data_IF_444047603529
#
_entry.id   IF_444047603529
#
_cell.length_a   1.000
_cell.length_b   1.000
_cell.length_c   1.000
_cell.angle_alpha   90.00
_cell.angle_beta   90.00
_cell.angle_gamma   90.00
#
_symmetry.space_group_name_H-M   'P 1'
#
loop_
_entity.id
_entity.type
_entity.pdbx_description
1 polymer ?
#
# COMPACT_ATOMS: atom_id res chain seq x y z
N UNK A 1 -75.08 -59.29 -4.45
CA UNK A 1 -75.14 -60.44 -5.50
C UNK A 1 -73.22 -60.36 -5.86
N UNK A 2 -72.60 -60.65 -5.37
CA UNK A 2 -71.98 -62.14 -5.30
C UNK A 2 -70.54 -60.98 -5.94
N UNK A 3 -69.46 -61.19 -4.88
CA UNK A 3 -68.30 -62.24 -5.22
C UNK A 3 -67.36 -61.74 -5.96
N UNK A 4 -66.25 -61.52 -6.33
CA UNK A 4 -64.78 -62.52 -5.27
C UNK A 4 -63.58 -61.34 -5.47
N UNK A 5 -62.54 -61.66 -4.54
CA UNK A 5 -61.56 -62.20 -4.24
C UNK A 5 -60.53 -62.37 -5.64
N UNK A 6 -59.54 -61.37 -5.21
CA UNK A 6 -58.23 -62.38 -5.30
C UNK A 6 -56.87 -61.64 -5.20
N UNK A 7 -56.13 -62.35 -4.36
CA UNK A 7 -54.79 -61.67 -3.33
C UNK A 7 -53.82 -61.63 -4.67
N UNK A 8 -52.76 -60.96 -4.99
CA UNK A 8 -51.34 -61.34 -5.25
C UNK A 8 -50.55 -60.45 -4.66
N UNK A 9 -49.63 -60.49 -3.62
CA UNK A 9 -48.43 -60.67 -3.35
C UNK A 9 -47.25 -59.31 -3.76
N UNK A 10 -47.12 -59.30 -2.69
CA UNK A 10 -46.02 -58.70 -1.85
C UNK A 10 -44.37 -58.90 -2.63
N UNK A 11 -44.10 -58.77 -3.76
CA UNK A 11 -42.59 -59.04 -4.25
C UNK A 11 -42.13 -57.53 -4.97
N UNK A 12 -42.17 -55.90 -4.30
CA UNK A 12 -41.70 -54.73 -4.92
C UNK A 12 -40.82 -53.82 -3.79
N UNK A 13 -40.83 -54.57 -2.65
CA UNK A 13 -40.26 -53.15 -1.71
C UNK A 13 -38.89 -53.53 -0.78
N UNK A 14 -38.08 -54.88 -1.41
CA UNK A 14 -36.65 -54.82 -1.38
C UNK A 14 -35.33 -54.53 -2.27
N UNK A 15 -35.76 -54.03 -3.12
CA UNK A 15 -34.50 -53.56 -4.04
C UNK A 15 -34.32 -52.08 -4.22
N UNK A 16 -35.60 -51.26 -3.90
CA UNK A 16 -35.16 -49.90 -3.47
C UNK A 16 -34.62 -49.14 -2.22
N UNK A 17 -34.92 -49.85 -1.15
CA UNK A 17 -33.26 -49.53 0.04
C UNK A 17 -32.24 -49.50 -0.28
N UNK A 18 -31.81 -50.66 -1.00
CA UNK A 18 -30.18 -50.56 -1.43
C UNK A 18 -29.55 -49.95 -2.52
N UNK A 19 -30.42 -49.51 -3.24
CA UNK A 19 -29.59 -48.36 -4.06
C UNK A 19 -29.41 -46.66 -3.30
N UNK A 20 -30.87 -46.38 -2.61
CA UNK A 20 -30.70 -45.51 -1.50
C UNK A 20 -29.11 -45.15 -0.75
N UNK A 21 -28.90 -46.44 -0.44
CA UNK A 21 -28.03 -46.65 0.59
C UNK A 21 -26.53 -46.47 -0.07
N UNK A 22 -26.40 -46.86 -1.17
CA UNK A 22 -24.97 -46.78 -2.22
C UNK A 22 -25.00 -45.11 -2.33
N UNK A 23 -26.29 -44.57 -2.66
CA UNK A 23 -25.69 -43.04 -3.47
C UNK A 23 -25.81 -42.22 -2.63
N UNK A 24 -26.41 -42.28 -0.86
CA UNK A 24 -25.72 -41.79 0.31
C UNK A 24 -24.73 -41.32 0.52
N UNK A 25 -24.16 -42.57 0.09
CA UNK A 25 -22.42 -43.05 0.72
C UNK A 25 -21.44 -42.16 -0.29
N UNK A 26 -21.48 -42.33 -1.33
CA UNK A 26 -20.93 -41.56 -2.48
C UNK A 26 -20.97 -40.51 -2.23
N UNK A 27 -22.63 -39.45 -1.95
CA UNK A 27 -22.81 -38.15 -1.91
C UNK A 27 -22.27 -37.58 -0.78
N UNK A 28 -22.06 -38.20 0.09
CA UNK A 28 -21.16 -37.84 1.40
C UNK A 28 -19.82 -38.15 1.26
N UNK A 29 -19.62 -39.53 0.98
CA UNK A 29 -18.12 -38.99 0.13
C UNK A 29 -17.38 -37.67 -0.98
N UNK A 30 -18.45 -37.77 -1.86
CA UNK A 30 -18.38 -36.78 -2.52
C UNK A 30 -18.05 -34.92 -1.74
N UNK A 31 -19.35 -35.20 -0.88
CA UNK A 31 -19.46 -34.00 -0.37
C UNK A 31 -17.96 -33.54 1.07
N UNK A 32 -17.34 -34.52 1.44
CA UNK A 32 -16.05 -34.39 2.30
C UNK A 32 -15.32 -34.50 1.82
N UNK A 33 -15.02 -35.27 0.11
CA UNK A 33 -13.48 -34.99 -0.36
C UNK A 33 -13.79 -33.47 -1.25
N UNK A 34 -14.99 -32.41 -1.48
CA UNK A 34 -15.25 -31.52 -1.24
C UNK A 34 -15.07 -30.39 -0.02
N UNK A 35 -15.10 -30.47 0.80
CA UNK A 35 -15.60 -30.28 1.98
C UNK A 35 -13.61 -30.05 2.55
N UNK A 36 -12.65 -31.27 2.32
CA UNK A 36 -11.48 -31.12 2.16
C UNK A 36 -10.67 -30.46 1.17
N UNK A 37 -11.18 -30.39 -0.15
CA UNK A 37 -10.69 -30.01 -0.95
C UNK A 37 -11.40 -28.04 -0.80
N UNK A 38 -12.16 -27.82 -0.06
CA UNK A 38 -12.16 -26.29 0.39
C UNK A 38 -11.29 -25.89 1.46
N UNK A 39 -11.29 -27.18 2.52
CA UNK A 39 -10.45 -26.93 3.60
C UNK A 39 -8.96 -26.83 3.14
N UNK A 40 -8.23 -27.23 2.06
CA UNK A 40 -7.10 -27.27 1.86
C UNK A 40 -6.80 -25.78 0.53
N UNK A 41 -7.94 -25.48 0.10
CA UNK A 41 -7.94 -23.93 -0.93
C UNK A 41 -8.33 -22.98 -0.13
N UNK A 42 -8.25 -23.07 1.45
CA UNK A 42 -8.50 -22.36 2.16
C UNK A 42 -7.09 -22.04 3.02
N UNK A 43 -6.22 -23.20 2.74
CA UNK A 43 -4.94 -23.10 3.07
C UNK A 43 -4.11 -22.29 2.48
N UNK A 44 -4.66 -21.48 1.28
CA UNK A 44 -3.92 -20.40 0.61
C UNK A 44 -3.89 -19.72 1.23
N UNK A 45 -2.35 -19.83 1.53
CA UNK A 45 -1.50 -18.53 1.78
C UNK A 45 -2.45 -16.70 2.99
N UNK A 46 -2.57 -17.27 4.05
CA UNK A 46 -2.89 -16.03 4.68
C UNK A 46 -1.10 -15.01 4.46
N UNK A 47 -1.18 -14.43 3.71
CA UNK A 47 0.39 -14.01 3.75
C UNK A 47 0.14 -12.63 4.61
N UNK A 48 0.91 -13.14 5.59
CA UNK A 48 0.78 -12.25 6.84
C UNK A 48 1.13 -11.21 6.63
N UNK A 49 1.02 -9.93 7.52
CA UNK A 49 1.33 -8.44 7.31
C UNK A 49 2.93 -8.40 7.18
N UNK A 50 3.65 -9.11 7.35
CA UNK A 50 5.37 -9.21 7.04
C UNK A 50 5.92 -9.72 6.27
N UNK A 51 4.79 -10.00 4.85
CA UNK A 51 5.33 -10.22 3.27
C UNK A 51 4.90 -9.30 3.23
N UNK A 52 4.10 -7.84 3.51
CA UNK A 52 3.52 -6.89 2.87
C UNK A 52 4.82 -5.81 2.55
N UNK A 53 4.82 -4.94 1.73
CA UNK A 53 5.85 -3.99 1.43
C UNK A 53 5.86 -3.05 2.67
N UNK A 54 6.97 -2.70 2.90
CA UNK A 54 7.13 -1.25 4.05
C UNK A 54 6.20 -0.59 3.93
N UNK A 55 5.75 0.53 4.15
CA UNK A 55 4.63 1.88 4.11
C UNK A 55 5.92 2.74 2.95
N UNK A 56 5.19 2.82 2.28
CA UNK A 56 5.98 4.35 1.17
C UNK A 56 4.91 5.60 0.93
N UNK A 57 5.57 6.20 0.46
CA UNK A 57 4.90 7.83 -0.05
C UNK A 57 3.86 7.29 -1.49
N UNK A 58 2.59 7.07 -1.29
CA UNK A 58 1.89 6.69 -2.61
C UNK A 58 0.63 8.12 -2.30
N UNK A 59 0.96 9.21 -2.89
CA UNK A 59 0.51 10.40 -3.06
C UNK A 59 0.61 11.45 -2.20
N UNK A 60 1.32 11.28 -1.25
CA UNK A 60 1.40 11.83 -0.01
C UNK A 60 2.31 13.62 -0.48
N UNK A 61 3.14 13.44 -1.67
CA UNK A 61 4.12 14.53 -2.22
C UNK A 61 3.19 14.66 -4.13
N UNK A 62 2.89 16.06 -4.16
CA UNK A 62 2.26 16.30 -5.43
C UNK A 62 2.42 17.64 -6.22
N UNK A 63 1.61 18.66 -5.92
CA UNK A 63 1.71 19.71 -6.44
C UNK A 63 3.30 20.61 -6.24
N UNK A 64 3.69 21.12 -7.39
CA UNK A 64 5.02 21.77 -7.01
C UNK A 64 5.92 20.66 -6.24
N UNK A 65 6.02 19.70 -5.99
CA UNK A 65 7.16 18.87 -5.05
C UNK A 65 8.63 19.16 -5.11
N UNK A 66 9.25 19.49 -6.18
CA UNK A 66 10.63 19.96 -6.29
C UNK A 66 10.95 21.08 -6.08
N UNK A 67 9.89 22.16 -6.44
CA UNK A 67 10.39 23.23 -5.83
C UNK A 67 10.48 23.71 -3.92
N UNK A 68 12.40 23.86 -3.99
CA UNK A 68 12.54 24.18 -2.60
C UNK A 68 13.98 25.29 -2.89
N UNK A 69 13.75 25.22 -1.50
CA UNK A 69 15.25 26.67 -1.73
C UNK A 69 16.19 26.56 -0.46
N UNK A 70 17.21 26.86 -0.17
CA UNK A 70 17.82 26.83 1.21
C UNK A 70 16.76 27.65 2.30
N UNK A 71 16.59 26.69 3.70
CA UNK A 71 15.99 27.33 4.54
C UNK A 71 15.52 25.87 5.59
N UNK A 72 14.43 25.93 6.47
CA UNK A 72 14.18 24.89 6.86
C UNK A 72 12.54 24.62 6.42
N UNK A 73 11.74 23.48 6.42
CA UNK A 73 10.68 22.99 5.91
C UNK A 73 9.94 22.61 6.91
N UNK A 74 9.24 22.66 7.79
CA UNK A 74 8.36 21.42 8.83
C UNK A 74 7.06 21.14 8.19
N UNK A 75 6.98 20.39 8.04
CA UNK A 75 5.37 19.86 7.81
C UNK A 75 4.93 18.82 8.41
N UNK A 76 3.62 18.56 8.63
CA UNK A 76 2.35 17.65 9.16
C UNK A 76 1.71 17.30 7.82
N UNK A 77 1.78 15.86 7.61
CA UNK A 77 0.82 15.60 6.96
C UNK A 77 -0.24 14.30 7.10
N UNK A 78 -1.33 13.88 7.41
CA UNK A 78 -2.13 13.37 7.55
C UNK A 78 -3.10 12.87 7.34
N UNK A 79 -3.20 11.28 6.64
CA UNK A 79 -4.04 10.87 5.66
C UNK A 79 -4.86 9.62 6.50
N UNK A 80 -5.99 9.77 5.80
CA UNK A 80 -6.87 8.56 6.11
C UNK A 80 -7.04 7.80 4.70
N UNK A 81 -7.13 6.33 4.88
CA UNK A 81 -7.40 5.40 4.11
C UNK A 81 -8.31 4.18 4.29
N UNK A 82 -9.15 3.93 3.32
CA UNK A 82 -10.72 3.00 3.93
C UNK A 82 -10.90 2.49 2.38
N UNK A 83 -10.46 1.06 2.74
CA UNK A 83 -10.87 -0.16 1.99
C UNK A 83 -11.37 -1.10 2.23
N UNK A 84 -12.83 -1.32 1.13
CA UNK A 84 -13.77 -2.67 1.52
C UNK A 84 -13.43 -4.33 1.03
N UNK A 85 -12.36 -3.66 0.09
CA UNK A 85 -12.04 -4.82 -1.10
C UNK A 85 -10.18 -5.26 -0.85
N UNK A 86 -9.76 -6.31 -0.58
CA UNK A 86 -7.92 -6.78 -0.75
C UNK A 86 -8.25 -7.67 -1.74
N UNK A 87 -7.32 -7.54 -3.02
CA UNK A 87 -7.40 -8.11 -3.98
C UNK A 87 -6.07 -9.23 -3.91
N UNK A 88 -6.44 -10.31 -4.86
CA UNK A 88 -5.57 -11.28 -4.69
C UNK A 88 -4.58 -11.12 -5.71
N UNK A 89 -3.57 -12.11 -6.20
CA UNK A 89 -2.41 -12.06 -7.33
C UNK A 89 -2.98 -11.52 -8.30
N UNK A 90 -3.87 -12.18 -8.77
CA UNK A 90 -4.53 -11.70 -9.92
C UNK A 90 -5.50 -10.45 -10.24
N UNK A 91 -5.82 -9.49 -9.32
CA UNK A 91 -6.67 -8.41 -8.99
C UNK A 91 -8.03 -8.64 -8.46
N UNK A 92 -8.25 -9.81 -8.52
CA UNK A 92 -9.80 -9.94 -7.86
C UNK A 92 -10.58 -10.33 -6.54
N UNK A 93 -11.10 -9.43 -6.49
CA UNK A 93 -11.53 -9.72 -4.70
C UNK A 93 -11.75 -10.58 -4.03
N UNK A 94 -10.83 -10.78 -2.74
CA UNK A 94 -11.06 -11.84 -1.82
C UNK A 94 -11.88 -12.61 -1.50
N UNK A 95 -12.50 -13.34 -1.52
CA UNK A 95 -14.09 -13.46 -1.30
C UNK A 95 -14.49 -13.12 0.22
N UNK A 96 -15.47 -13.37 1.13
CA UNK A 96 -15.56 -12.48 2.12
C UNK A 96 -15.54 -11.45 2.51
N UNK A 97 -16.10 -10.50 3.36
CA UNK A 97 -16.41 -9.03 4.19
C UNK A 97 -14.47 -8.81 4.54
N UNK A 98 -13.88 -8.03 3.49
CA UNK A 98 -12.60 -7.18 3.93
C UNK A 98 -13.06 -6.25 3.99
N UNK A 99 -11.99 -5.47 5.48
CA UNK A 99 -12.23 -4.06 5.42
C UNK A 99 -11.00 -4.19 6.11
N UNK A 100 -9.73 -2.44 5.31
CA UNK A 100 -9.10 -1.83 5.90
C UNK A 100 -8.56 -0.74 6.53
N UNK A 101 -8.70 -0.19 7.65
CA UNK A 101 -8.74 1.03 7.71
C UNK A 101 -7.24 1.77 7.97
N UNK A 102 -6.68 2.95 7.36
CA UNK A 102 -5.69 3.48 8.05
C UNK A 102 -5.40 4.60 8.79
N UNK A 103 -5.05 5.07 9.56
CA UNK A 103 -5.11 6.75 9.85
C UNK A 103 -3.60 6.58 10.21
N UNK A 104 -2.88 7.78 9.66
CA UNK A 104 -1.47 8.50 9.81
C UNK A 104 -1.00 9.94 10.14
N UNK A 105 -0.32 10.05 10.77
CA UNK A 105 0.11 11.55 11.06
C UNK A 105 1.49 11.63 10.69
N UNK A 106 2.46 12.27 9.63
CA UNK A 106 3.63 12.07 9.09
C UNK A 106 4.82 13.82 9.59
N UNK A 107 5.27 13.94 10.75
CA UNK A 107 6.18 15.42 10.74
C UNK A 107 6.97 14.88 10.27
N UNK A 108 7.55 15.94 9.19
CA UNK A 108 8.17 15.99 8.39
C UNK A 108 9.11 16.96 8.41
N UNK A 109 10.60 17.16 8.23
CA UNK A 109 11.59 18.55 8.92
C UNK A 109 12.55 18.30 7.88
N UNK A 110 12.86 19.06 7.12
CA UNK A 110 13.69 19.13 5.91
C UNK A 110 14.68 20.47 6.24
N UNK A 111 16.27 20.50 5.97
CA UNK A 111 16.92 21.52 6.13
C UNK A 111 17.84 21.35 4.40
N UNK A 112 17.60 22.53 3.96
CA UNK A 112 18.49 22.84 2.60
C UNK A 112 19.58 24.01 3.31
N UNK A 113 20.55 23.40 3.03
CA UNK A 113 21.66 24.31 3.16
C UNK A 113 22.11 25.45 1.89
N UNK A 114 22.91 26.52 2.10
CA UNK A 114 24.02 27.10 1.60
C UNK A 114 25.07 26.40 0.80
N UNK A 115 25.20 25.12 1.15
CA UNK A 115 26.63 24.68 0.31
C UNK A 115 26.15 23.84 -0.47
N UNK A 116 26.99 24.17 -1.62
CA UNK A 116 26.76 23.54 -2.83
C UNK A 116 27.45 22.20 -2.95
N UNK A 117 26.62 21.16 -3.47
CA UNK A 117 27.40 19.83 -3.60
C UNK A 117 27.22 19.47 -5.41
N UNK A 118 27.72 18.76 -6.31
CA UNK A 118 27.34 18.77 -7.52
C UNK A 118 26.73 19.68 -8.31
N UNK A 119 26.40 20.97 -8.05
CA UNK A 119 25.99 22.13 -8.71
C UNK A 119 24.49 22.29 -7.68
N UNK A 120 24.06 21.81 -6.92
CA UNK A 120 22.60 21.78 -6.07
C UNK A 120 23.24 21.92 -4.63
N UNK A 121 22.08 22.44 -4.08
CA UNK A 121 22.29 22.65 -2.59
C UNK A 121 22.37 21.28 -1.84
N UNK A 122 23.18 21.16 -0.79
CA UNK A 122 23.05 19.66 0.18
C UNK A 122 21.59 20.21 0.62
N UNK A 123 21.31 18.73 1.16
CA UNK A 123 19.89 19.25 2.45
C UNK A 123 19.87 17.51 3.11
N UNK A 124 19.25 17.41 3.98
CA UNK A 124 18.85 16.35 4.87
C UNK A 124 17.50 16.40 5.42
N UNK A 125 17.27 15.58 5.26
CA UNK A 125 15.76 15.37 6.26
C UNK A 125 15.09 14.00 7.11
N UNK A 126 14.18 14.36 8.07
CA UNK A 126 13.55 13.41 8.54
C UNK A 126 12.06 13.40 8.72
N UNK A 127 11.67 11.94 8.45
CA UNK A 127 10.16 12.20 9.03
C UNK A 127 9.85 10.99 9.65
N UNK A 128 8.98 11.10 10.78
CA UNK A 128 8.66 10.71 11.70
C UNK A 128 7.31 9.98 11.51
N UNK A 129 6.65 8.77 11.39
CA UNK A 129 5.35 8.86 11.23
C UNK A 129 5.02 7.84 12.41
N UNK A 130 3.13 8.56 13.00
CA UNK A 130 2.82 7.73 13.82
C UNK A 130 1.23 7.55 12.80
N UNK A 131 0.97 6.03 13.29
CA UNK A 131 0.09 5.18 12.37
C UNK A 131 -1.33 4.34 13.15
N UNK A 132 -2.05 4.27 13.10
CA UNK A 132 -3.38 3.31 13.47
C UNK A 132 -3.82 2.68 12.23
N UNK A 133 -3.60 1.36 12.41
CA UNK A 133 -4.33 0.05 11.13
C UNK A 133 -5.26 -0.60 11.94
N UNK A 134 -6.18 -0.30 11.51
CA UNK A 134 -7.20 -1.70 11.53
C UNK A 134 -7.38 -2.53 10.59
N UNK A 135 -7.09 -3.97 10.31
CA UNK A 135 -7.75 -5.04 9.68
C UNK A 135 -8.81 -5.67 9.66
N UNK A 136 -9.74 -5.85 9.22
CA UNK A 136 -11.40 -6.93 9.51
C UNK A 136 -11.22 -7.89 7.83
N UNK A 137 -11.01 -8.88 8.14
CA UNK A 137 -11.24 -9.66 6.69
C UNK A 137 -11.39 -11.18 7.77
N UNK A 138 -12.73 -11.76 6.88
CA UNK A 138 -13.16 -13.15 7.22
C UNK A 138 -12.27 -14.35 7.35
N UNK A 139 -11.39 -14.27 6.19
CA UNK A 139 -10.23 -15.17 5.84
C UNK A 139 -8.80 -14.95 6.23
N UNK A 140 -8.82 -14.18 6.75
CA UNK A 140 -7.64 -13.64 6.82
C UNK A 140 -6.97 -12.70 8.51
N UNK A 141 -6.06 -11.76 8.40
CA UNK A 141 -6.10 -10.99 9.71
C UNK A 141 -7.61 -10.56 10.19
N UNK A 142 -7.89 -10.37 11.47
CA UNK A 142 -8.24 -9.52 11.90
C UNK A 142 -7.35 -9.37 12.86
N UNK A 143 -7.02 -7.68 13.10
CA UNK A 143 -6.27 -6.96 14.05
C UNK A 143 -6.03 -6.02 13.98
N UNK A 144 -5.55 -5.02 15.14
CA UNK A 144 -5.48 -3.60 15.08
C UNK A 144 -3.70 -3.39 15.91
N UNK A 145 -3.64 -2.28 15.19
CA UNK A 145 -1.71 -1.89 15.64
C UNK A 145 -2.01 -0.68 15.71
N UNK A 146 -1.11 0.42 16.83
CA UNK A 146 -1.19 1.51 16.84
C UNK A 146 0.02 2.05 17.42
N UNK A 147 1.02 2.93 16.88
CA UNK A 147 1.61 3.64 17.28
C UNK A 147 2.97 4.04 16.73
N UNK A 148 4.30 4.48 16.73
CA UNK A 148 5.23 4.99 16.33
C UNK A 148 5.62 3.62 14.56
N UNK A 149 5.37 4.70 13.87
CA UNK A 149 5.98 3.57 12.74
C UNK A 149 7.87 3.77 12.10
N UNK A 150 7.87 2.96 11.54
CA UNK A 150 9.31 3.19 10.90
C UNK A 150 10.22 5.29 10.93
N UNK A 151 11.25 5.39 11.16
CA UNK A 151 11.54 6.81 11.43
C UNK A 151 12.41 6.76 9.64
N UNK A 152 12.05 7.60 8.79
CA UNK A 152 12.83 7.93 7.64
C UNK A 152 13.62 8.78 7.66
N UNK A 153 15.15 8.55 7.61
CA UNK A 153 15.80 9.87 7.25
C UNK A 153 16.88 9.59 6.41
N UNK A 154 16.96 11.13 5.31
CA UNK A 154 17.71 11.01 4.34
C UNK A 154 19.16 11.78 5.03
N UNK A 155 20.15 11.47 5.28
CA UNK A 155 21.52 12.34 5.49
C UNK A 155 21.84 12.87 4.44
N UNK A 156 21.47 12.60 3.31
CA UNK A 156 22.04 13.53 1.95
C UNK A 156 21.19 13.33 0.84
N UNK A 157 20.70 14.75 0.56
CA UNK A 157 19.71 14.90 -0.78
C UNK A 157 20.24 15.87 -1.43
N UNK A 158 20.51 16.41 -3.15
CA UNK A 158 20.66 17.93 -3.32
C UNK A 158 19.28 18.10 -4.21
N UNK A 159 19.10 19.30 -3.82
CA UNK A 159 18.58 20.34 -4.17
C UNK A 159 19.31 21.10 -5.52
N UNK A 160 18.78 20.65 -6.84
CA UNK A 160 19.34 21.89 -8.00
C UNK A 160 18.31 22.85 -7.80
N UNK A 161 18.82 24.57 -8.31
CA UNK A 161 18.30 25.31 -7.92
C UNK A 161 17.69 25.15 -9.46
N UNK A 162 16.78 26.13 -10.21
CA UNK A 162 15.84 26.55 -10.79
C UNK A 162 16.97 26.31 -12.28
N UNK A 163 16.20 25.49 -13.57
CA UNK A 163 17.32 25.36 -14.77
C UNK A 163 16.07 25.44 -15.43
N UNK A 164 16.67 25.73 -16.92
CA UNK A 164 15.49 26.24 -17.98
C UNK A 164 15.64 24.29 -18.88
N UNK A 165 14.46 24.15 -18.94
CA UNK A 165 14.86 22.89 -19.50
C UNK A 165 13.66 23.09 -21.02
N UNK A 166 13.77 23.03 -22.13
CA UNK A 166 13.18 23.79 -23.32
C UNK A 166 12.82 25.19 -22.94
N UNK A 167 13.67 26.43 -22.08
CA UNK A 167 12.91 27.25 -22.13
C UNK A 167 11.93 27.57 -20.91
N UNK A 168 11.44 26.41 -20.41
CA UNK A 168 10.71 26.21 -18.85
C UNK A 168 11.45 25.97 -17.61
N UNK A 169 11.42 26.96 -16.78
CA UNK A 169 11.40 26.57 -15.50
C UNK A 169 11.16 25.19 -15.18
N UNK A 170 12.81 24.41 -14.33
CA UNK A 170 12.63 23.09 -14.29
C UNK A 170 13.35 23.03 -12.84
N UNK A 171 13.16 22.26 -12.05
CA UNK A 171 13.00 22.12 -10.45
C UNK A 171 13.29 20.75 -10.22
N UNK A 172 14.59 20.18 -9.90
CA UNK A 172 15.14 18.76 -9.33
C UNK A 172 15.66 18.34 -8.29
N UNK A 173 15.38 16.80 -7.65
CA UNK A 173 15.92 17.21 -6.46
C UNK A 173 16.53 15.21 -6.67
N UNK A 174 17.46 14.93 -5.79
CA UNK A 174 18.05 13.71 -5.78
C UNK A 174 17.92 13.78 -4.21
N UNK A 175 17.56 12.41 -3.68
CA UNK A 175 17.28 12.17 -2.45
C UNK A 175 17.78 10.43 -1.67
N UNK A 176 18.80 10.37 -1.61
CA UNK A 176 19.16 9.19 -0.62
C UNK A 176 18.47 8.47 0.76
N UNK A 177 16.95 8.39 0.69
CA UNK A 177 16.18 8.28 1.80
C UNK A 177 16.71 6.84 2.40
N UNK A 178 16.13 6.74 3.70
CA UNK A 178 16.66 5.01 4.53
C UNK A 178 15.49 5.24 5.39
N UNK A 179 15.00 4.23 5.62
CA UNK A 179 13.76 3.67 6.63
C UNK A 179 14.47 3.05 7.93
N UNK A 180 14.51 2.95 9.10
CA UNK A 180 14.70 2.93 10.00
C UNK A 180 13.60 1.53 10.71
N UNK A 181 14.13 0.56 11.35
CA UNK A 181 13.10 -0.30 11.75
C UNK A 181 12.87 -0.16 13.12
N UNK A 182 12.47 1.15 13.70
CA UNK A 182 12.35 2.17 15.17
C UNK A 182 10.83 2.07 15.35
N UNK A 183 10.16 1.68 14.41
CA UNK A 183 8.27 1.32 14.44
C UNK A 183 8.13 0.26 15.73
N UNK A 184 7.21 0.49 15.88
CA UNK A 184 6.16 -1.12 16.82
C UNK A 184 5.76 -2.20 16.31
N UNK A 185 6.69 -3.10 16.73
CA UNK A 185 6.57 -4.41 15.66
C UNK A 185 6.62 -5.48 17.37
N UNK A 186 5.45 -6.51 16.44
CA UNK A 186 5.93 -7.78 17.56
C UNK A 186 5.48 -9.05 16.49
N UNK A 187 5.92 -9.87 16.63
CA UNK A 187 5.86 -10.88 15.20
C UNK A 187 5.13 -11.90 16.23
N UNK A 188 4.44 -11.23 17.41
CA UNK A 188 3.05 -12.31 17.79
C UNK A 188 1.78 -11.58 16.87
N UNK A 189 1.98 -10.37 16.55
CA UNK A 189 0.81 -9.92 16.20
C UNK A 189 1.09 -9.68 14.24
N UNK A 190 -0.50 -9.98 13.79
CA UNK A 190 -0.66 -10.10 12.70
C UNK A 190 -0.47 -8.98 11.73
N UNK A 191 -0.60 -7.69 12.33
CA UNK A 191 -0.59 -6.53 11.78
C UNK A 191 0.04 -5.88 12.52
N UNK A 192 0.94 -4.94 12.48
CA UNK A 192 2.10 -4.13 13.27
C UNK A 192 2.47 -3.05 12.23
N UNK A 193 2.69 -1.29 12.95
CA UNK A 193 2.64 -0.17 12.19
C UNK A 193 4.37 -0.22 11.63
N UNK A 194 5.12 -0.58 12.31
CA UNK A 194 6.56 -1.09 12.29
C UNK A 194 6.62 -2.02 11.16
N UNK A 195 7.66 -2.15 10.38
CA UNK A 195 7.85 -2.83 9.38
C UNK A 195 9.19 -4.21 9.92
N UNK A 196 9.96 -3.73 10.83
CA UNK A 196 11.06 -4.36 11.38
C UNK A 196 12.08 -4.77 10.61
N UNK A 197 11.92 -3.87 9.15
CA UNK A 197 13.18 -3.59 8.33
C UNK A 197 13.92 -2.46 7.85
N UNK A 198 14.99 -2.59 7.32
CA UNK A 198 16.11 -1.35 7.06
C UNK A 198 15.29 -1.65 5.64
N UNK A 199 14.86 -0.53 5.41
CA UNK A 199 14.62 0.04 3.40
C UNK A 199 15.63 1.02 2.90
N UNK A 200 16.10 0.90 1.83
CA UNK A 200 16.47 2.02 0.97
C UNK A 200 15.47 2.42 -0.05
N UNK A 201 15.27 3.60 0.36
CA UNK A 201 13.94 4.07 -0.96
C UNK A 201 14.37 5.50 -1.35
N UNK A 202 15.36 5.42 -2.28
CA UNK A 202 15.99 6.70 -2.86
C UNK A 202 14.80 7.02 -4.18
N UNK A 203 14.86 8.59 -3.98
CA UNK A 203 13.77 9.63 -5.13
C UNK A 203 14.65 10.26 -5.77
N UNK A 204 14.04 10.43 -7.14
CA UNK A 204 14.14 11.80 -7.94
C UNK A 204 12.87 12.45 -7.98
N UNK A 205 12.95 13.59 -7.93
CA UNK A 205 12.16 14.65 -7.60
C UNK A 205 12.35 15.54 -8.51
N UNK A 206 11.23 16.07 -9.81
CA UNK A 206 10.98 16.94 -10.16
C UNK A 206 9.62 17.75 -10.47
N UNK A 207 9.94 19.11 -10.52
CA UNK A 207 8.38 20.10 -11.12
C UNK A 207 9.19 20.56 -12.42
N UNK A 208 8.09 20.50 -13.58
CA UNK A 208 8.77 22.00 -14.61
C UNK A 208 6.89 22.61 -14.69
N UNK A 209 7.40 23.68 -15.05
CA UNK A 209 6.64 24.95 -15.00
C UNK A 209 6.46 25.64 -16.66
N UNK A 210 5.11 24.72 -17.47
CA UNK A 210 5.50 25.58 -18.90
C UNK A 210 5.51 26.99 -18.88
N UNK A 211 3.91 27.46 -17.84
CA UNK A 211 3.39 28.84 -17.66
C UNK A 211 3.41 29.20 -16.54
N UNK A 212 3.18 30.36 -16.12
CA UNK A 212 3.48 30.80 -14.54
C UNK A 212 2.08 30.01 -13.57
N UNK A 213 1.42 29.67 -14.72
CA UNK A 213 0.30 29.29 -13.91
C UNK A 213 -0.53 27.84 -14.19
N UNK A 214 0.56 27.07 -15.14
CA UNK A 214 0.42 25.41 -15.17
C UNK A 214 1.75 25.00 -14.62
N UNK A 215 1.72 23.70 -13.94
CA UNK A 215 2.82 23.02 -13.31
C UNK A 215 2.76 21.60 -13.40
N UNK A 216 3.85 20.82 -13.61
CA UNK A 216 3.44 19.09 -14.31
C UNK A 216 4.71 18.50 -12.83
N UNK A 217 4.25 17.71 -11.95
CA UNK A 217 5.38 17.02 -10.66
C UNK A 217 5.40 15.63 -10.79
N UNK A 218 6.78 14.92 -10.66
CA UNK A 218 6.48 13.71 -10.36
C UNK A 218 7.41 13.37 -9.15
N UNK A 219 7.88 12.38 -8.50
CA UNK A 219 8.60 11.51 -8.07
C UNK A 219 8.64 10.70 -8.14
N UNK A 220 9.82 9.65 -8.19
CA UNK A 220 10.25 8.49 -9.07
C UNK A 220 10.96 7.69 -7.83
N UNK A 221 10.57 6.95 -7.24
CA UNK A 221 11.12 5.85 -6.12
C UNK A 221 12.08 4.48 -6.50
N UNK A 222 12.26 4.11 -6.17
CA UNK A 222 13.20 2.78 -5.76
C UNK A 222 13.01 2.18 -4.49
N UNK A 223 12.43 0.77 -4.14
CA UNK A 223 12.24 0.42 -2.71
C UNK A 223 13.21 -0.84 -2.41
N UNK A 224 13.96 -1.11 -1.74
CA UNK A 224 14.91 -2.08 -1.52
C UNK A 224 14.41 -2.46 -0.14
N UNK A 225 14.62 -3.54 0.44
CA UNK A 225 14.27 -4.23 1.87
C UNK A 225 15.12 -4.72 2.34
N UNK A 226 15.67 -4.93 3.71
CA UNK A 226 16.68 -6.13 4.17
C UNK A 226 15.65 -7.26 4.60
N UNK A 227 15.99 -8.61 5.47
CA UNK A 227 15.24 -9.34 5.44
C UNK A 227 14.83 -9.02 7.49
N UNK A 228 14.08 -9.73 7.44
CA UNK A 228 13.58 -9.45 8.74
C UNK A 228 13.69 -10.80 9.90
N UNK A 229 14.68 -11.24 10.15
CA UNK A 229 14.91 -11.88 11.38
C UNK A 229 14.10 -12.78 12.61
N UNK A 230 12.92 -11.48 12.54
CA UNK A 230 11.76 -12.51 13.65
C UNK A 230 10.40 -11.91 12.92
N UNK A 231 10.10 -12.66 11.84
CA UNK A 231 9.09 -12.44 11.28
C UNK A 231 7.81 -13.24 12.28
N UNK A 232 6.37 -13.04 11.55
CA UNK A 232 5.16 -13.25 12.03
C UNK A 232 5.15 -14.52 12.37
N UNK A 233 5.29 -14.90 13.96
CA UNK A 233 5.10 -16.43 14.09
C UNK A 233 4.76 -17.73 13.18
N UNK A 234 3.73 -17.40 12.69
CA UNK A 234 2.49 -18.33 11.94
C UNK A 234 3.25 -18.53 10.64
N UNK A 235 3.69 -17.80 9.79
CA UNK A 235 4.83 -18.26 9.12
C UNK A 235 5.64 -19.33 9.08
N UNK A 236 6.24 -19.50 10.33
CA UNK A 236 6.81 -20.70 10.41
C UNK A 236 8.13 -20.52 9.75
N UNK A 237 8.61 -19.55 9.68
CA UNK A 237 10.20 -19.14 8.78
C UNK A 237 11.36 -18.39 9.74
N UNK A 238 12.33 -18.81 9.38
CA UNK A 238 13.20 -17.92 10.66
C UNK A 238 13.44 -16.75 9.97
N UNK A 239 13.26 -16.21 8.98
CA UNK A 239 13.19 -14.87 8.20
C UNK A 239 12.65 -14.48 7.15
N UNK A 240 12.01 -13.32 7.06
CA UNK A 240 11.34 -12.66 5.94
C UNK A 240 11.98 -11.60 5.05
N UNK A 241 11.56 -11.30 3.80
CA UNK A 241 12.28 -10.20 3.01
C UNK A 241 10.93 -9.59 2.37
N UNK A 242 10.33 -8.57 2.03
CA UNK A 242 9.72 -8.23 1.53
C UNK A 242 10.52 -7.62 0.29
N UNK A 243 9.87 -8.04 -1.16
CA UNK A 243 10.19 -8.15 -2.23
C UNK A 243 11.03 -6.12 -2.37
N UNK A 244 11.72 -5.97 -3.81
CA UNK A 244 11.86 -4.59 -4.42
C UNK A 244 10.40 -4.21 -4.64
N UNK A 245 10.47 -2.58 -5.07
CA UNK A 245 9.29 -2.27 -5.47
C UNK A 245 10.42 -0.53 -6.41
N UNK A 246 9.05 -0.34 -7.56
CA UNK A 246 9.48 0.91 -8.00
C UNK A 246 8.16 1.67 -7.77
N UNK A 247 8.16 3.10 -7.15
CA UNK A 247 6.55 3.94 -7.25
C UNK A 247 6.74 5.10 -7.38
N UNK A 248 5.61 5.70 -7.99
CA UNK A 248 5.84 6.82 -8.20
C UNK A 248 4.28 8.03 -7.79
N UNK A 249 5.24 9.17 -7.77
CA UNK A 249 3.96 10.24 -7.79
C UNK A 249 3.99 11.13 -8.79
N UNK A 250 2.99 11.37 -9.08
CA UNK A 250 2.79 12.31 -10.46
C UNK A 250 1.21 13.30 -10.64
N UNK A 251 1.38 14.47 -10.93
CA UNK A 251 0.66 15.37 -10.46
C UNK A 251 0.60 16.92 -11.37
N UNK A 252 -0.55 17.35 -11.63
CA UNK A 252 -0.61 18.43 -13.14
C UNK A 252 -1.62 19.51 -11.98
N UNK A 253 -1.33 20.65 -11.83
CA UNK A 253 -2.15 21.79 -11.43
C UNK A 253 -1.88 23.01 -12.54
N UNK A 254 -2.88 23.91 -11.76
CA UNK A 254 -3.18 25.37 -12.63
C UNK A 254 -3.97 25.70 -11.27
N UNK A 255 -2.89 27.10 -11.46
CA UNK A 255 -3.38 28.44 -10.64
C UNK A 255 -4.40 29.15 -11.07
N UNK A 256 -5.70 28.77 -10.39
CA UNK A 256 -6.64 29.34 -10.93
C UNK A 256 -7.16 30.99 -10.43
N UNK A 257 -6.41 30.90 -9.44
CA UNK A 257 -6.43 32.51 -8.41
C UNK A 257 -5.07 32.43 -8.03
N UNK A 258 -5.04 33.45 -7.35
CA UNK A 258 -3.56 33.77 -6.55
C UNK A 258 -3.18 33.18 -5.59
N UNK A 259 -2.09 31.99 -5.39
CA UNK A 259 -1.95 30.91 -4.39
C UNK A 259 -2.74 30.18 -4.27
N UNK A 260 -3.94 29.82 -4.64
CA UNK A 260 -4.57 28.87 -5.41
C UNK A 260 -4.35 27.88 -6.59
N UNK A 261 -4.36 26.38 -5.97
CA UNK A 261 -4.16 25.84 -7.41
C UNK A 261 -4.96 24.59 -6.97
N UNK A 262 -5.75 24.28 -8.38
CA UNK A 262 -6.47 22.83 -8.25
C UNK A 262 -5.68 21.95 -9.32
N UNK A 263 -5.76 20.80 -9.31
CA UNK A 263 -5.08 19.83 -9.87
C UNK A 263 -6.02 18.52 -10.05
N UNK A 264 -4.87 17.68 -11.01
CA UNK A 264 -5.52 15.64 -10.31
C UNK A 264 -3.74 15.41 -10.26
N UNK A 265 -3.88 14.94 -9.06
CA UNK A 265 -2.62 14.26 -8.86
C UNK A 265 -2.69 12.40 -8.54
N UNK A 266 -2.10 11.35 -9.29
CA UNK A 266 -2.21 9.96 -9.02
C UNK A 266 -0.54 9.50 -8.53
N UNK A 267 -0.54 7.94 -8.25
CA UNK A 267 0.44 7.22 -7.74
C UNK A 267 0.01 5.85 -9.10
N UNK A 268 1.78 5.17 -9.02
CA UNK A 268 1.85 3.57 -8.99
C UNK A 268 2.70 3.05 -8.05
N UNK A 269 1.97 1.79 -8.29
CA UNK A 269 3.29 1.05 -6.95
C UNK A 269 3.43 -0.09 -8.09
N UNK A 270 4.76 -0.42 -8.17
CA UNK A 270 5.15 -1.92 -8.85
C UNK A 270 5.83 -2.77 -7.91
N UNK A 271 5.70 -3.93 -7.45
CA UNK A 271 6.66 -4.68 -6.59
C UNK A 271 7.41 -5.49 -7.97
N UNK A 272 8.54 -5.23 -8.15
CA UNK A 272 9.56 -6.07 -9.27
C UNK A 272 10.16 -7.18 -8.91
N UNK A 273 10.20 -7.97 -7.79
CA UNK A 273 11.00 -9.25 -6.68
C UNK A 273 9.95 -9.70 -6.03
N UNK A 274 9.64 -11.05 -6.27
CA UNK A 274 8.98 -11.70 -4.92
C UNK A 274 9.38 -11.79 -4.25
N UNK A 275 8.36 -11.11 -2.87
CA UNK A 275 9.04 -11.74 -1.20
C UNK A 275 9.89 -12.98 -1.33
N UNK A 276 10.48 -13.08 -0.06
CA UNK A 276 11.23 -14.57 0.23
C UNK A 276 11.15 -14.45 1.97
N UNK A 277 10.75 -15.70 1.59
CA UNK A 277 10.89 -16.82 3.49
C UNK A 277 11.83 -17.78 3.10
N UNK A 278 12.83 -17.66 4.39
CA UNK A 278 13.81 -18.56 4.67
C UNK A 278 15.03 -18.73 2.92
N UNK A 279 14.74 -17.29 2.74
CA UNK A 279 15.61 -17.01 1.17
C UNK A 279 15.11 -17.45 -0.08
N UNK A 280 13.65 -18.91 -0.01
CA UNK A 280 13.35 -18.66 -1.12
C UNK A 280 12.02 -17.77 -1.75
N UNK A 281 12.28 -17.41 -2.61
CA UNK A 281 11.19 -16.89 -3.28
C UNK A 281 9.48 -16.83 -3.25
N UNK A 282 8.60 -16.31 -2.94
CA UNK A 282 7.43 -16.72 -2.83
C UNK A 282 6.78 -16.21 -4.12
N UNK A 283 6.39 -17.19 -5.07
CA UNK A 283 5.64 -17.09 -6.40
C UNK A 283 4.21 -16.49 -5.84
N UNK A 284 3.99 -15.21 -6.76
CA UNK A 284 2.27 -14.51 -6.53
C UNK A 284 2.45 -13.38 -5.42
N UNK A 285 3.92 -13.14 -5.18
CA UNK A 285 3.38 -12.33 -3.56
C UNK A 285 3.35 -10.67 -4.29
N UNK A 286 3.73 -10.22 -5.32
CA UNK A 286 4.38 -8.92 -6.14
C UNK A 286 2.73 -7.99 -5.56
N UNK A 287 2.99 -6.97 -5.19
CA UNK A 287 1.81 -6.37 -5.13
C UNK A 287 1.65 -5.05 -6.44
N UNK A 288 1.06 -4.26 -6.72
CA UNK A 288 1.10 -3.43 -7.26
C UNK A 288 -0.26 -2.57 -7.20
N UNK A 289 -0.64 -1.31 -7.51
CA UNK A 289 -1.68 -0.76 -7.37
C UNK A 289 -1.40 0.81 -8.26
N UNK A 290 -2.54 1.42 -8.50
CA UNK A 290 -2.49 2.67 -8.90
C UNK A 290 -3.52 3.58 -8.48
N UNK A 291 -3.35 5.02 -8.11
CA UNK A 291 -4.54 5.54 -7.50
C UNK A 291 -4.12 6.89 -8.49
N UNK A 292 -5.49 7.66 -8.72
CA UNK A 292 -5.55 9.32 -9.35
C UNK A 292 -6.77 9.76 -8.16
N UNK A 293 -6.88 11.36 -8.46
CA UNK A 293 -7.71 11.86 -7.72
C UNK A 293 -7.52 13.02 -7.85
N UNK A 294 -8.65 14.31 -7.61
CA UNK A 294 -8.36 15.93 -7.69
C UNK A 294 -7.49 16.27 -6.17
N UNK A 295 -7.02 17.44 -6.02
CA UNK A 295 -6.01 18.22 -5.44
C UNK A 295 -6.17 19.37 -5.23
N UNK A 296 -6.00 20.12 -4.34
CA UNK A 296 -6.10 21.40 -4.04
C UNK A 296 -4.71 21.93 -3.15
N UNK A 297 -4.19 23.12 -3.60
CA UNK A 297 -3.22 23.82 -2.82
C UNK A 297 -3.24 25.29 -2.63
N UNK A 298 -3.63 25.61 -1.32
CA UNK A 298 -3.66 27.11 -1.24
C UNK A 298 -2.12 27.46 -0.04
N UNK A 299 -1.77 28.39 -0.59
CA UNK A 299 -0.71 29.26 -0.12
C UNK A 299 -0.87 30.67 0.82
N UNK A 300 -0.73 30.76 1.85
CA UNK A 300 -0.27 31.61 2.53
C UNK A 300 0.89 32.44 3.30
N UNK A 301 1.23 33.23 2.84
CA UNK A 301 2.95 33.89 3.07
C UNK A 301 3.60 32.21 2.89
N UNK A 302 4.34 32.11 4.18
CA UNK A 302 5.07 30.83 3.97
C UNK A 302 4.51 29.57 4.62
N UNK A 303 3.45 29.31 4.50
CA UNK A 303 2.51 28.61 5.00
C UNK A 303 1.74 27.69 3.51
N UNK A 304 1.93 26.33 3.65
CA UNK A 304 1.21 25.93 2.25
C UNK A 304 0.29 24.58 2.90
N UNK A 305 -1.17 24.49 2.17
CA UNK A 305 -2.20 23.34 2.43
C UNK A 305 -2.07 22.79 1.20
N UNK A 306 -2.43 21.43 1.87
CA UNK A 306 -2.55 20.55 0.20
C UNK A 306 -4.09 19.69 0.71
N UNK A 307 -4.84 19.51 -0.26
CA UNK A 307 -6.15 18.53 0.44
C UNK A 307 -5.79 17.79 -1.14
N UNK A 308 -6.05 16.61 -0.94
CA UNK A 308 -6.34 15.24 -2.35
C UNK A 308 -6.95 14.25 -1.72
N UNK A 309 -7.44 13.69 -2.30
CA UNK A 309 -8.22 12.79 -2.53
C UNK A 309 -7.69 11.43 -3.46
N UNK A 310 -7.60 10.22 -3.25
CA UNK A 310 -7.22 9.27 -4.32
C UNK A 310 -8.43 8.15 -4.41
N UNK A 311 -8.48 7.36 -5.44
CA UNK A 311 -9.58 6.70 -5.98
C UNK A 311 -8.69 5.11 -6.20
N UNK A 312 -8.64 4.14 -5.93
CA UNK A 312 -7.55 3.26 -5.66
C UNK A 312 -7.82 2.06 -7.34
N UNK A 313 -7.11 2.07 -7.78
CA UNK A 313 -7.46 0.82 -8.40
C UNK A 313 -6.77 0.19 -8.82
N UNK A 314 -6.68 -1.35 -9.53
CA UNK A 314 -5.86 -2.36 -10.28
C UNK A 314 -4.90 -2.72 -9.38
N UNK A 315 -5.33 -2.99 -8.05
CA UNK A 315 -4.61 -3.34 -7.04
C UNK A 315 -4.15 -5.11 -6.99
N UNK A 316 -3.27 -5.82 -6.80
CA UNK A 316 -2.73 -6.66 -6.69
C UNK A 316 -1.73 -7.33 -5.35
N UNK A 317 -2.65 -8.22 -4.83
CA UNK A 317 -2.30 -8.22 -3.43
C UNK A 317 -2.05 -7.37 -2.28
N UNK A 318 -3.04 -6.73 -2.22
CA UNK A 318 -3.49 -5.56 -1.15
C UNK A 318 -4.88 -4.44 -1.55
N UNK A 319 -4.93 -4.36 -0.44
CA UNK A 319 -6.53 -3.45 -0.46
C UNK A 319 -6.41 -2.38 -1.52
N UNK A 320 -7.45 -1.89 -1.93
CA UNK A 320 -7.67 -1.20 -2.76
C UNK A 320 -9.16 -0.70 -2.58
N UNK A 321 -8.99 1.03 -2.33
CA UNK A 321 -9.77 1.91 -1.67
C UNK A 321 -9.69 3.17 -2.02
N UNK A 322 -9.75 4.14 -1.22
CA UNK A 322 -9.86 5.18 -0.91
C UNK A 322 -9.14 6.18 -0.31
N UNK A 323 -8.27 7.12 -0.20
CA UNK A 323 -7.21 8.06 0.28
C UNK A 323 -7.49 9.37 0.57
N UNK A 324 -7.83 9.71 1.68
CA UNK A 324 -7.54 11.12 1.64
C UNK A 324 -5.95 11.77 2.32
N UNK A 325 -5.90 12.83 1.88
CA UNK A 325 -4.41 13.56 2.59
C UNK A 325 -4.67 14.95 2.17
N UNK A 326 -4.89 15.29 3.99
CA UNK A 326 -4.40 16.74 4.35
C UNK A 326 -2.77 17.12 4.55
N UNK A 327 -2.08 18.02 4.12
CA UNK A 327 -0.59 18.45 4.15
C UNK A 327 -0.56 19.62 4.35
N UNK A 328 0.06 20.08 5.85
CA UNK A 328 0.25 21.72 6.13
C UNK A 328 1.72 21.31 6.48
N UNK A 329 2.41 22.65 5.91
CA UNK A 329 3.83 22.74 5.36
C UNK A 329 4.50 24.66 5.68
N UNK A 330 5.17 24.60 6.43
CA UNK A 330 5.93 25.98 6.61
C UNK A 330 7.17 25.79 6.04
N UNK A 331 7.25 27.04 5.89
CA UNK A 331 8.83 27.44 5.27
C UNK A 331 9.72 28.50 6.14
N UNK A 332 10.85 28.45 6.41
CA UNK A 332 11.50 29.35 7.47
C UNK A 332 12.97 29.82 6.68
#
# INVERSE_FOLDING_TARGET
>A
MDRARSASTNRGCLTAAATNLKHGRTLRAFLSILAAAALLASAGGSHAADLALPPVNLGDTNFQDAIAFPGWLVEELFTYYHADQVNDYQGNDRPGSNQVTIMSAVTHVAWISNYKLFGGFYGAEILVPLAHIDIKTEFGPNDQDRGLGDVSVSPFFIQWPEYKLFDMPFFQRLDLLFKLPTGDYSRHSAVNVGSNVYSFNPYYAFTLVPTSRLEFSSRLYYLWNSENDEPFYRLRANNSQPGQAVHANAAASYEILKDLRLGVAGYALFQISDDKLDGDDQSHSRERVFGIGPGLKYKIDTWSMYLNSYYEFGAENRPEGVKFAFRISKVF
#
